data_IF_417640402180
#
_entry.id   IF_417640402180
#
_cell.length_a   1.000
_cell.length_b   1.000
_cell.length_c   1.000
_cell.angle_alpha   90.00
_cell.angle_beta   90.00
_cell.angle_gamma   90.00
#
_symmetry.space_group_name_H-M   'P 1'
#
loop_
_entity.id
_entity.type
_entity.pdbx_description
1 polymer ?
#
# COMPACT_ATOMS: atom_id res chain seq x y z
N UNK A 1 2.39 -16.02 5.24
CA UNK A 1 3.48 -14.73 4.26
C UNK A 1 2.58 -14.11 3.10
N UNK A 2 2.66 -12.90 2.91
CA UNK A 2 1.77 -12.12 2.13
C UNK A 2 2.52 -11.84 1.21
N UNK A 3 1.99 -12.25 -0.48
CA UNK A 3 2.37 -12.27 -1.68
C UNK A 3 2.29 -11.05 -2.29
N UNK A 4 3.55 -10.12 -2.37
CA UNK A 4 3.41 -8.82 -3.17
C UNK A 4 3.84 -8.81 -4.57
N UNK A 5 3.02 -8.78 -5.83
CA UNK A 5 3.16 -8.70 -6.98
C UNK A 5 3.89 -7.23 -7.34
N UNK A 6 4.65 -7.33 -8.08
CA UNK A 6 5.34 -6.21 -8.87
C UNK A 6 4.18 -5.30 -10.42
N UNK A 7 3.65 -4.51 -10.18
CA UNK A 7 2.61 -3.75 -10.64
C UNK A 7 2.85 -2.13 -11.64
N UNK A 8 4.56 -2.35 -11.58
CA UNK A 8 5.29 -1.39 -11.95
C UNK A 8 5.03 -1.23 -13.35
N UNK A 9 4.44 -0.15 -13.83
CA UNK A 9 4.50 -0.09 -15.33
C UNK A 9 5.46 0.43 -16.08
N UNK A 10 6.76 -0.58 -16.74
CA UNK A 10 7.46 -0.33 -17.24
C UNK A 10 7.58 0.15 -18.62
N UNK A 11 8.66 1.26 -19.20
CA UNK A 11 8.40 0.91 -20.85
C UNK A 11 9.37 -0.36 -21.18
N UNK A 12 9.35 -0.40 -22.41
CA UNK A 12 10.11 -1.40 -23.35
C UNK A 12 11.42 -1.92 -22.74
N UNK A 13 12.21 -2.37 -22.25
CA UNK A 13 13.59 -2.65 -21.55
C UNK A 13 13.79 -2.12 -20.68
N UNK A 14 13.02 -1.31 -19.71
CA UNK A 14 12.97 -0.95 -18.44
C UNK A 14 13.18 -2.57 -17.41
N UNK A 15 12.40 -2.96 -17.59
CA UNK A 15 12.20 -4.23 -16.28
C UNK A 15 13.18 -4.73 -16.39
N UNK A 16 13.76 -4.64 -14.87
CA UNK A 16 15.46 -5.28 -14.41
C UNK A 16 16.31 -4.18 -14.62
N UNK A 17 16.12 -3.38 -15.05
CA UNK A 17 17.36 -1.92 -15.53
C UNK A 17 17.12 -0.68 -14.49
N UNK A 18 15.70 -0.48 -13.80
CA UNK A 18 14.83 0.07 -12.86
C UNK A 18 14.20 -0.70 -11.70
N UNK A 19 14.59 0.18 -10.24
CA UNK A 19 13.94 -0.71 -9.28
C UNK A 19 12.72 -0.51 -9.22
N UNK A 20 11.28 -1.24 -9.31
CA UNK A 20 9.88 -1.32 -8.91
C UNK A 20 9.74 -0.03 -7.98
N UNK A 21 8.80 0.32 -8.31
CA UNK A 21 7.94 1.74 -7.67
C UNK A 21 6.61 0.95 -7.25
N UNK A 22 5.81 0.47 -7.98
CA UNK A 22 4.30 -0.05 -7.60
C UNK A 22 4.43 -1.78 -7.44
N UNK A 23 3.58 -1.66 -6.04
CA UNK A 23 3.52 -3.55 -5.78
C UNK A 23 2.31 -3.65 -5.19
N UNK A 24 1.33 -4.58 -5.75
CA UNK A 24 -0.08 -4.67 -5.09
C UNK A 24 0.22 -6.43 -4.41
N UNK A 25 -0.71 -6.77 -3.30
CA UNK A 25 -1.38 -7.54 -2.48
C UNK A 25 -2.80 -8.16 -2.49
N UNK A 26 -3.66 -9.24 -2.37
CA UNK A 26 -4.37 -9.83 -2.03
C UNK A 26 -4.57 -10.62 -0.39
N UNK A 27 -5.24 -10.30 0.26
CA UNK A 27 -4.97 -10.56 1.97
C UNK A 27 -6.43 -10.30 2.44
N UNK A 28 -6.92 -11.59 2.85
CA UNK A 28 -8.17 -11.54 3.64
C UNK A 28 -9.48 -10.71 2.89
N UNK A 29 -9.43 -10.74 1.21
CA UNK A 29 -10.41 -9.99 0.62
C UNK A 29 -10.46 -8.86 0.31
N UNK A 30 -8.97 -8.01 0.84
CA UNK A 30 -8.73 -6.76 0.71
C UNK A 30 -7.47 -6.62 -0.38
N UNK A 31 -7.65 -5.59 -1.32
CA UNK A 31 -6.90 -5.56 -2.31
C UNK A 31 -6.23 -4.39 -2.07
N UNK A 32 -4.43 -4.28 -1.64
CA UNK A 32 -3.97 -3.18 -1.33
C UNK A 32 -2.78 -3.25 -2.06
N UNK A 33 -2.55 -2.08 -2.74
CA UNK A 33 -1.56 -1.59 -3.35
C UNK A 33 -1.08 0.18 -2.75
N UNK A 34 0.63 -0.11 -3.66
CA UNK A 34 1.31 0.33 -2.66
C UNK A 34 2.21 0.88 -4.23
N UNK A 35 2.59 2.80 -4.58
CA UNK A 35 3.05 3.30 -5.40
C UNK A 35 3.72 4.41 -4.87
N UNK A 36 5.03 4.57 -5.70
CA UNK A 36 5.87 5.90 -5.80
C UNK A 36 5.10 6.57 -6.82
N UNK A 37 5.34 8.38 -6.80
CA UNK A 37 5.28 9.02 -7.21
C UNK A 37 4.09 9.44 -8.26
N UNK A 38 2.58 9.17 -7.62
CA UNK A 38 1.65 9.81 -8.24
C UNK A 38 1.47 10.94 -8.89
N UNK A 39 1.15 11.21 -10.17
CA UNK A 39 1.15 12.23 -10.56
C UNK A 39 0.99 13.93 -9.99
N UNK A 40 0.50 13.78 -8.98
CA UNK A 40 -0.18 14.74 -7.76
C UNK A 40 1.11 14.65 -7.04
N UNK A 41 1.46 14.06 -6.44
CA UNK A 41 2.37 13.79 -5.49
C UNK A 41 3.97 13.05 -5.79
N UNK A 42 4.90 13.58 -6.40
CA UNK A 42 5.87 13.36 -7.05
C UNK A 42 6.85 12.58 -5.97
N UNK A 43 7.75 11.77 -5.41
CA UNK A 43 8.48 11.27 -5.15
C UNK A 43 7.68 10.08 -3.58
N UNK A 44 6.68 10.63 -3.20
CA UNK A 44 6.30 10.02 -2.28
C UNK A 44 5.25 8.92 -2.51
N UNK A 45 5.30 8.01 -1.44
CA UNK A 45 4.55 6.91 -1.28
C UNK A 45 2.65 7.11 -1.34
N UNK A 46 2.31 6.35 -1.97
CA UNK A 46 0.46 6.46 -1.67
C UNK A 46 0.38 5.15 -1.58
N UNK A 47 -0.82 5.17 -0.44
CA UNK A 47 -1.71 3.67 -0.07
C UNK A 47 -2.96 3.65 -0.81
N UNK A 48 -3.09 2.44 -1.78
CA UNK A 48 -4.76 2.07 -2.10
C UNK A 48 -4.88 0.93 -1.20
N UNK A 49 -6.25 1.16 -0.76
CA UNK A 49 -6.95 -0.03 0.14
C UNK A 49 -8.30 -0.27 0.09
N UNK A 50 -9.45 -0.62 -0.88
CA UNK A 50 -10.45 -1.12 -0.75
C UNK A 50 -11.12 -2.21 0.50
N UNK A 51 -12.22 -1.85 0.55
CA UNK A 51 -12.99 -0.59 0.65
C UNK A 51 -12.52 0.85 1.15
N UNK A 52 -11.56 0.85 2.59
CA UNK A 52 -10.76 1.41 3.37
C UNK A 52 -10.47 3.14 3.03
N UNK A 53 -9.85 2.81 1.70
CA UNK A 53 -8.73 3.92 1.43
C UNK A 53 -8.54 3.94 -0.52
N UNK A 54 -9.18 5.05 -0.93
CA UNK A 54 -9.36 5.50 -2.28
C UNK A 54 -7.73 5.40 -2.76
N UNK A 55 -7.09 7.03 -2.60
CA UNK A 55 -5.88 6.98 -2.32
C UNK A 55 -5.43 8.23 -1.29
N UNK A 56 -4.25 7.15 -0.10
CA UNK A 56 -4.01 7.95 0.79
C UNK A 56 -2.38 7.68 0.82
N UNK A 57 -1.60 9.61 1.09
CA UNK A 57 -0.28 9.67 1.06
C UNK A 57 0.24 8.53 2.38
N UNK A 58 1.24 7.94 2.21
CA UNK A 58 2.37 7.16 3.12
C UNK A 58 2.96 8.71 3.80
N UNK A 59 3.46 8.78 5.36
CA UNK A 59 3.87 9.49 5.71
C UNK A 59 5.63 8.83 6.12
N UNK A 60 5.92 9.16 5.05
CA UNK A 60 7.59 8.50 4.81
C UNK A 60 8.22 9.16 4.05
N UNK A 61 9.88 9.10 4.29
CA UNK A 61 10.83 10.07 3.99
C UNK A 61 10.32 9.72 2.36
N UNK A 62 11.44 10.55 1.37
CA UNK A 62 11.17 10.83 -0.02
C UNK A 62 11.96 9.71 -0.46
N UNK A 63 13.18 9.36 -0.06
CA UNK A 63 14.18 8.26 0.21
C UNK A 63 13.58 6.83 0.65
N UNK A 64 12.27 6.98 1.13
CA UNK A 64 12.04 5.37 1.87
C UNK A 64 11.67 4.09 0.44
N UNK A 65 12.17 3.11 0.34
CA UNK A 65 11.99 1.80 0.24
C UNK A 65 10.88 1.56 -0.25
N UNK A 66 10.77 0.45 -1.25
CA UNK A 66 9.48 -0.40 -1.17
C UNK A 66 9.26 -1.34 -0.20
N UNK A 67 9.91 -1.50 0.19
CA UNK A 67 9.76 -2.69 2.23
C UNK A 67 9.32 -1.56 2.68
N UNK A 68 10.03 -0.15 3.14
CA UNK A 68 9.33 0.33 3.76
C UNK A 68 7.82 1.19 3.98
N UNK A 69 7.56 1.31 2.41
CA UNK A 69 6.46 1.46 1.98
C UNK A 69 5.08 0.24 2.00
N UNK A 70 5.95 -0.84 1.86
CA UNK A 70 4.86 -2.16 1.64
C UNK A 70 4.78 -2.12 3.92
N UNK A 71 5.30 -1.83 4.36
CA UNK A 71 5.44 -2.24 5.97
C UNK A 71 4.36 -1.23 6.31
N UNK A 72 4.45 0.29 5.87
CA UNK A 72 3.75 0.86 6.90
C UNK A 72 2.22 1.10 5.91
N UNK A 73 1.88 0.50 4.65
CA UNK A 73 0.79 -0.02 4.01
C UNK A 73 -0.05 -0.94 4.91
N UNK A 74 0.97 -2.06 5.56
CA UNK A 74 0.07 -2.87 6.07
C UNK A 74 -0.41 -2.47 7.60
N UNK A 75 0.50 -1.40 8.36
CA UNK A 75 0.22 -1.17 9.17
C UNK A 75 -0.92 -0.30 9.28
N UNK A 76 -1.52 0.70 8.04
CA UNK A 76 -2.36 1.15 8.69
C UNK A 76 -3.31 0.56 8.01
N UNK A 77 -3.01 -0.62 7.32
CA UNK A 77 -5.08 -1.32 7.11
C UNK A 77 -5.05 -2.37 8.45
N UNK A 78 -3.97 -2.63 9.12
CA UNK A 78 -3.84 -3.32 10.54
C UNK A 78 -4.73 -2.29 11.41
N UNK A 79 -4.55 -1.20 11.63
CA UNK A 79 -4.92 -0.24 12.78
C UNK A 79 -6.51 0.27 11.97
N UNK A 80 -6.64 0.12 11.02
CA UNK A 80 -8.12 0.44 10.03
C UNK A 80 -8.88 -1.01 10.32
N UNK A 81 -8.64 -1.73 10.55
CA UNK A 81 -9.08 -3.03 10.53
C UNK A 81 -9.47 -3.07 12.10
N UNK A 82 -8.71 -2.87 12.78
CA UNK A 82 -8.88 -3.19 14.06
C UNK A 82 -9.83 -1.72 14.85
N UNK A 83 -9.82 -0.47 14.44
CA UNK A 83 -10.84 0.27 14.58
C UNK A 83 -12.02 -0.15 14.30
N UNK A 84 -12.27 -0.66 13.17
CA UNK A 84 -13.59 -1.11 12.58
C UNK A 84 -14.48 -2.30 13.52
N UNK A 85 -13.12 -3.10 14.10
CA UNK A 85 -13.64 -4.43 14.72
C UNK A 85 -14.01 -3.86 15.94
N UNK A 86 -12.99 -3.66 16.71
CA UNK A 86 -13.19 -3.10 17.98
C UNK A 86 -14.82 -2.30 18.68
N UNK A 87 -15.53 -1.40 17.92
CA UNK A 87 -16.32 -0.58 17.90
C UNK A 87 -17.60 -2.02 17.66
N UNK A 88 -17.65 -2.72 17.03
CA UNK A 88 -18.77 -3.67 16.37
C UNK A 88 -18.59 -4.96 17.45
N UNK A 89 -17.42 -5.52 17.76
CA UNK A 89 -17.49 -6.09 19.79
C UNK A 89 -17.79 -5.73 20.40
N UNK A 90 -17.84 -4.28 20.60
CA UNK A 90 -18.65 -3.97 22.18
C UNK A 90 -19.63 -3.83 22.32
N UNK A 91 -20.41 -3.48 20.91
CA UNK A 91 -21.89 -3.55 20.68
C UNK A 91 -22.71 -4.84 21.20
N UNK A 92 -21.56 -6.42 20.69
CA UNK A 92 -22.13 -7.65 20.63
C UNK A 92 -21.77 -7.90 22.18
N UNK A 93 -21.41 -7.73 22.84
CA UNK A 93 -21.42 -7.81 24.71
C UNK A 93 -22.69 -7.27 25.26
#
# INVERSE_FOLDING_TARGET
MIEWKDVTSYRLGERGTRAPDAWACNVGGLRISVVKGHVYNPGRWSLRCDPWFDVTDLDLSSDATGEEAKKASLERVRCQLQNSIDPISEALK
#
